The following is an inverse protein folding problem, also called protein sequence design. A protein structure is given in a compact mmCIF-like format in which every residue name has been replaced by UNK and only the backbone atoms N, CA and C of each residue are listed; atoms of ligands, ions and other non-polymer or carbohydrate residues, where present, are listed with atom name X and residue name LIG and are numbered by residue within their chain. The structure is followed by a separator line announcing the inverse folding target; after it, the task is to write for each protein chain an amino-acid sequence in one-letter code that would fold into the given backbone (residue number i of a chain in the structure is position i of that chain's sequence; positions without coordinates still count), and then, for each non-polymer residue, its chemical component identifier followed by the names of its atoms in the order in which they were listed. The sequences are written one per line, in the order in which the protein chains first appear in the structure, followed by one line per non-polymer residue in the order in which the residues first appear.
data_IF_492202337557
#
_entry.id   IF_492202337557
#
_cell.length_a   1.000
_cell.length_b   1.000
_cell.length_c   1.000
_cell.angle_alpha   90.00
_cell.angle_beta   90.00
_cell.angle_gamma   90.00
#
_symmetry.space_group_name_H-M   'P 1'
#
loop_
_entity.id
_entity.type
_entity.pdbx_description
1 polymer ?
#
# COMPACT_ATOMS: atom_id res chain seq x y z
N UNK A 1 -3.25 13.47 -20.50
CA UNK A 1 -2.24 12.65 -20.10
C UNK A 1 -2.69 11.29 -19.49
N UNK A 2 -1.53 10.36 -19.89
CA UNK A 2 -1.41 9.30 -19.67
C UNK A 2 -0.96 8.67 -18.19
N UNK A 3 -1.97 7.88 -17.30
CA UNK A 3 -1.34 7.46 -16.07
C UNK A 3 -0.57 6.87 -15.94
N UNK A 4 0.72 6.75 -15.36
CA UNK A 4 2.31 5.69 -15.56
C UNK A 4 2.07 4.56 -14.42
N UNK A 5 2.08 3.65 -14.96
CA UNK A 5 2.20 2.52 -14.25
C UNK A 5 3.66 1.96 -14.55
N UNK A 6 4.62 2.24 -13.29
CA UNK A 6 5.98 1.18 -13.05
C UNK A 6 5.78 -0.10 -12.58
N UNK A 7 6.31 -0.97 -12.86
CA UNK A 7 6.46 -2.74 -12.54
C UNK A 7 7.81 -2.69 -12.57
N UNK A 8 7.95 -3.60 -10.74
CA UNK A 8 9.47 -3.83 -10.76
C UNK A 8 9.13 -5.04 -10.04
N UNK A 9 9.57 -6.47 -10.74
CA UNK A 9 10.42 -7.38 -10.15
C UNK A 9 10.89 -7.88 -8.33
N UNK A 10 12.33 -6.80 -8.21
CA UNK A 10 12.57 -6.01 -6.58
C UNK A 10 12.13 -5.14 -6.98
N UNK A 11 12.71 -4.23 -5.64
CA UNK A 11 12.80 -2.95 -5.43
C UNK A 11 13.09 -2.61 -4.08
N UNK A 12 13.76 -2.03 -3.03
CA UNK A 12 14.15 -1.30 -1.46
C UNK A 12 12.39 -1.52 -1.21
N UNK A 13 11.55 -0.57 -1.70
CA UNK A 13 10.60 -0.17 -1.29
C UNK A 13 9.71 0.93 -2.38
N UNK A 14 8.54 0.66 -2.48
CA UNK A 14 7.75 0.99 -3.55
C UNK A 14 7.08 2.67 -3.35
N UNK A 15 7.36 2.59 -1.79
CA UNK A 15 7.51 4.41 -1.89
C UNK A 15 8.47 5.36 -1.88
N UNK A 16 9.85 4.64 -1.15
CA UNK A 16 11.04 5.03 -1.78
C UNK A 16 11.34 5.21 -3.13
N UNK A 17 10.69 4.46 -3.44
CA UNK A 17 10.96 4.44 -5.36
C UNK A 17 9.73 5.33 -5.98
N UNK A 18 8.99 5.60 -5.10
CA UNK A 18 7.96 7.03 -5.81
C UNK A 18 8.27 8.06 -5.76
N UNK A 19 9.51 8.31 -4.45
CA UNK A 19 10.17 9.55 -4.29
C UNK A 19 11.76 9.51 -5.30
N UNK A 20 11.91 8.81 -5.33
CA UNK A 20 13.01 8.92 -6.31
C UNK A 20 12.70 8.84 -7.67
N UNK A 21 11.22 9.12 -8.63
CA UNK A 21 10.63 9.32 -9.53
C UNK A 21 9.99 10.04 -9.73
N UNK A 22 9.53 11.03 -8.10
CA UNK A 22 9.32 12.22 -8.70
C UNK A 22 10.94 12.83 -8.34
N UNK A 23 11.26 12.55 -7.81
CA UNK A 23 12.53 13.48 -7.81
C UNK A 23 13.64 13.70 -9.29
N UNK A 24 13.36 12.29 -9.86
CA UNK A 24 14.44 12.57 -11.08
C UNK A 24 13.48 12.81 -12.60
N UNK A 25 12.31 12.87 -12.40
CA UNK A 25 11.20 12.78 -13.53
C UNK A 25 10.23 13.82 -13.52
N UNK A 26 9.32 14.35 -14.58
CA UNK A 26 8.64 15.45 -14.37
C UNK A 26 7.22 14.80 -14.32
N UNK A 27 6.82 13.66 -13.67
CA UNK A 27 5.45 12.88 -13.79
C UNK A 27 4.67 13.41 -12.68
N UNK A 28 3.74 14.25 -12.61
CA UNK A 28 2.97 14.55 -11.74
C UNK A 28 2.06 13.66 -11.01
N UNK A 29 1.81 12.28 -11.43
CA UNK A 29 1.10 11.40 -10.92
C UNK A 29 1.67 9.91 -11.28
N UNK A 30 1.47 8.76 -10.61
CA UNK A 30 1.92 7.54 -11.05
C UNK A 30 1.20 6.47 -10.02
N UNK A 31 1.75 5.34 -10.40
CA UNK A 31 1.97 4.10 -9.72
C UNK A 31 2.72 3.20 -9.80
N UNK A 32 3.34 2.68 -8.71
CA UNK A 32 5.25 1.85 -8.60
C UNK A 32 3.96 0.61 -7.91
N UNK A 33 4.32 -0.58 -9.00
CA UNK A 33 4.10 -1.53 -8.38
C UNK A 33 5.17 -2.97 -7.88
N UNK A 34 5.60 -3.51 -7.16
CA UNK A 34 6.66 -4.41 -6.73
C UNK A 34 6.13 -5.69 -6.85
N UNK A 35 6.51 -6.97 -7.04
CA UNK A 35 6.78 -8.50 -6.99
C UNK A 35 7.43 -8.66 -5.31
N UNK A 36 8.41 -7.66 -4.92
CA UNK A 36 9.31 -7.92 -3.46
C UNK A 36 9.64 -6.67 -3.44
N UNK A 37 9.58 -5.81 -1.73
CA UNK A 37 10.46 -5.31 -1.46
C UNK A 37 11.83 -5.90 -0.60
N UNK A 38 12.33 -5.33 -0.86
CA UNK A 38 13.55 -5.76 0.21
C UNK A 38 14.14 -4.75 1.53
N UNK A 39 13.23 -3.77 1.62
CA UNK A 39 13.21 -3.06 3.08
C UNK A 39 11.83 -2.33 2.52
N UNK A 40 10.64 -3.21 3.05
CA UNK A 40 9.53 -2.63 2.88
C UNK A 40 9.25 -1.33 4.05
N UNK A 41 8.49 -0.19 3.95
CA UNK A 41 8.41 0.58 4.95
C UNK A 41 6.72 0.47 5.65
N UNK A 42 6.71 0.58 7.40
CA UNK A 42 5.34 1.08 7.62
C UNK A 42 5.25 2.64 8.14
N UNK A 43 4.43 2.77 9.18
CA UNK A 43 4.43 3.67 9.72
C UNK A 43 5.29 3.84 11.23
N UNK A 44 6.05 4.92 11.93
CA UNK A 44 6.76 5.31 12.81
C UNK A 44 8.14 4.54 12.79
N UNK A 45 8.57 4.21 11.57
CA UNK A 45 9.52 3.39 11.19
C UNK A 45 10.16 1.85 11.06
N UNK A 46 8.29 1.32 11.77
CA UNK A 46 8.06 -0.29 11.10
C UNK A 46 8.58 -0.18 9.66
N UNK A 47 8.95 -1.67 9.86
CA UNK A 47 9.19 -2.16 8.81
C UNK A 47 7.86 -3.10 8.17
N UNK A 48 7.45 -3.13 6.92
CA UNK A 48 6.93 -4.14 5.95
C UNK A 48 7.12 -5.35 5.58
N UNK A 49 7.49 -6.45 6.22
CA UNK A 49 7.79 -7.66 5.60
C UNK A 49 7.10 -8.21 4.61
N UNK A 50 8.07 -8.21 3.26
CA UNK A 50 6.95 -8.15 1.82
C UNK A 50 7.72 -9.46 1.39
N UNK A 51 6.36 -10.72 1.25
CA UNK A 51 6.37 -12.51 1.27
C UNK A 51 6.04 -11.77 -0.15
N UNK A 52 6.74 -13.33 -1.22
CA UNK A 52 6.12 -13.27 -2.86
C UNK A 52 4.42 -13.79 -2.72
N UNK A 53 3.68 -12.92 -3.61
CA UNK A 53 2.43 -13.22 -3.89
C UNK A 53 2.09 -12.24 -3.13
N UNK A 54 2.50 -11.30 -2.62
CA UNK A 54 1.72 -10.10 -1.32
C UNK A 54 1.68 -8.99 -2.56
N UNK A 55 0.61 -7.91 -2.03
CA UNK A 55 0.48 -6.45 -3.03
C UNK A 55 1.24 -5.88 -2.24
N UNK A 56 2.30 -5.18 -3.22
CA UNK A 56 3.19 -4.03 -3.00
C UNK A 56 2.48 -2.85 -3.88
N UNK A 57 2.12 -1.79 -3.61
CA UNK A 57 1.89 -0.90 -4.51
C UNK A 57 2.12 0.29 -3.91
N UNK A 58 2.31 1.43 -4.28
CA UNK A 58 2.65 3.16 -4.29
C UNK A 58 2.00 3.97 -5.17
N UNK A 59 0.99 5.08 -4.96
CA UNK A 59 0.78 5.88 -5.63
C UNK A 59 0.81 6.94 -5.43
N UNK A 60 1.28 7.80 -6.61
CA UNK A 60 2.38 9.48 -5.95
C UNK A 60 0.98 10.31 -7.13
N UNK A 61 1.34 11.55 -6.26
CA UNK A 61 0.26 12.38 -6.65
C UNK A 61 0.38 13.87 -6.30
N UNK A 62 0.91 15.11 -7.13
CA UNK A 62 1.06 16.41 -6.72
C UNK A 62 -0.26 17.13 -6.67
N UNK A 63 0.46 17.52 -5.13
CA UNK A 63 -0.85 18.18 -4.36
C UNK A 63 -0.87 19.81 -4.43
N UNK A 64 -0.57 20.24 -6.04
CA UNK A 64 -0.48 21.41 -5.96
C UNK A 64 -2.38 21.69 -6.12
N UNK A 65 -2.83 22.96 -5.52
CA UNK A 65 -4.40 22.92 -4.95
C UNK A 65 -5.58 21.75 -4.38
N UNK A 66 -4.72 21.33 -3.43
CA UNK A 66 -5.36 20.33 -2.26
C UNK A 66 -5.09 21.00 -1.12
N UNK A 67 -5.76 20.97 -0.14
CA UNK A 67 -5.63 21.64 1.57
C UNK A 67 -6.35 20.28 1.71
N UNK A 68 -5.38 19.41 2.18
CA UNK A 68 -5.39 18.21 2.58
C UNK A 68 -4.91 17.86 4.06
N UNK A 69 -6.33 17.46 5.09
CA UNK A 69 -5.63 16.52 6.11
C UNK A 69 -5.02 14.63 5.93
N UNK A 70 -4.22 15.18 6.29
CA UNK A 70 -3.42 13.34 6.27
C UNK A 70 -4.14 12.18 6.49
N UNK A 71 -4.81 12.59 7.92
CA UNK A 71 -5.40 11.67 9.03
C UNK A 71 -6.77 11.20 7.87
N UNK A 72 -7.10 12.26 7.35
CA UNK A 72 -8.87 12.33 6.58
C UNK A 72 -8.16 11.05 4.97
N UNK A 73 -7.52 11.42 4.27
CA UNK A 73 -6.77 10.95 3.50
C UNK A 73 -6.63 9.55 4.19
N UNK A 74 -6.14 9.36 5.18
CA UNK A 74 -5.34 7.91 5.70
C UNK A 74 -6.89 6.98 5.81
N UNK A 75 -7.96 7.59 6.31
CA UNK A 75 -9.17 7.34 6.45
C UNK A 75 -9.61 6.83 5.60
N UNK A 76 -9.89 7.80 4.18
CA UNK A 76 -10.54 7.33 3.01
C UNK A 76 -9.88 6.66 1.96
N UNK A 77 -8.29 6.34 1.95
CA UNK A 77 -7.52 5.10 1.67
C UNK A 77 -7.84 3.71 2.18
N UNK A 78 -8.05 3.69 3.71
CA UNK A 78 -8.34 2.57 4.17
C UNK A 78 -9.57 2.09 3.78
N UNK A 79 -10.96 3.22 4.04
CA UNK A 79 -12.45 2.76 3.14
C UNK A 79 -12.22 2.31 2.23
N UNK A 80 -11.36 2.49 1.00
CA UNK A 80 -11.21 2.17 -0.56
C UNK A 80 -10.90 1.16 -0.71
N UNK A 81 -9.77 0.67 0.22
CA UNK A 81 -8.80 -0.76 0.69
C UNK A 81 -9.69 -1.72 1.13
N UNK A 82 -10.70 -1.05 1.92
CA UNK A 82 -11.32 -2.44 2.64
C UNK A 82 -12.79 -2.67 1.86
N UNK A 83 -13.28 -1.76 1.03
CA UNK A 83 -14.20 -1.98 -0.27
C UNK A 83 -13.60 -2.78 -0.96
N UNK A 84 -12.29 -2.83 -1.89
CA UNK A 84 -11.76 -3.46 -2.68
C UNK A 84 -11.62 -4.96 -2.14
N UNK A 85 -11.07 -5.34 -0.74
CA UNK A 85 -11.10 -6.93 -0.42
C UNK A 85 -12.54 -7.06 0.11
N UNK A 86 -13.59 -6.41 0.27
CA UNK A 86 -15.21 -6.72 0.78
C UNK A 86 -15.46 -7.39 -0.72
N UNK A 87 -14.75 -7.38 -2.09
CA UNK A 87 -15.18 -7.88 -2.94
C UNK A 87 -14.75 -9.60 -3.01
N UNK A 88 -13.76 -9.20 -2.26
CA UNK A 88 -13.32 -11.31 -2.18
C UNK A 88 -13.58 -11.79 -1.02
N UNK A 89 -13.78 -10.70 0.04
CA UNK A 89 -14.20 -10.98 1.40
C UNK A 89 -15.26 -10.47 1.92
N UNK A 90 -16.38 -11.42 2.14
CA UNK A 90 -17.66 -10.95 2.75
C UNK A 90 -18.03 -10.75 4.33
N UNK A 91 -17.09 -11.13 4.87
CA UNK A 91 -17.95 -10.99 6.33
C UNK A 91 -16.97 -9.59 6.82
N UNK A 92 -16.80 -9.33 8.03
CA UNK A 92 -16.45 -8.31 8.72
C UNK A 92 -15.07 -7.54 8.51
N UNK A 93 -14.71 -6.47 7.63
CA UNK A 93 -13.27 -6.16 7.92
C UNK A 93 -13.48 -5.01 8.78
N UNK A 94 -12.48 -4.75 9.74
CA UNK A 94 -12.23 -3.81 10.98
C UNK A 94 -11.25 -2.83 10.19
N UNK A 95 -11.75 -1.39 10.36
CA UNK A 95 -10.21 -0.54 10.30
C UNK A 95 -9.79 -0.33 11.56
N UNK A 96 -8.57 -0.48 11.77
CA UNK A 96 -7.92 -0.03 13.14
C UNK A 96 -6.99 0.91 12.84
N UNK A 97 -7.36 2.12 13.48
CA UNK A 97 -6.48 3.97 13.51
C UNK A 97 -5.25 3.29 13.51
N UNK A 98 -4.10 3.85 13.07
CA UNK A 98 -4.63 4.88 12.14
C UNK A 98 -4.35 4.68 10.76
N UNK A 99 -4.21 3.48 10.25
CA UNK A 99 -3.63 2.68 9.25
C UNK A 99 -4.35 1.47 8.27
N UNK A 100 -4.16 0.85 9.42
CA UNK A 100 -4.66 -1.04 9.01
C UNK A 100 -6.01 -1.18 8.92
N UNK A 101 -6.33 -2.46 7.86
CA UNK A 101 -7.13 -3.13 8.58
C UNK A 101 -7.03 -4.47 8.75
N UNK A 102 -8.40 -5.12 9.47
CA UNK A 102 -8.11 -6.19 10.21
C UNK A 102 -9.13 -7.17 9.81
N UNK A 103 -9.10 -8.42 9.88
CA UNK A 103 -10.09 -9.17 9.43
C UNK A 103 -9.98 -10.60 10.68
N UNK A 104 -10.69 -11.05 11.46
CA UNK A 104 -10.51 -11.90 12.64
C UNK A 104 -9.80 -11.13 13.89
N UNK A 105 -9.60 -9.88 14.01
CA UNK A 105 -8.37 -9.03 14.95
C UNK A 105 -6.80 -9.53 14.37
N UNK A 106 -6.56 -10.38 13.22
CA UNK A 106 -5.57 -10.10 12.80
C UNK A 106 -5.22 -9.58 11.69
N UNK A 107 -4.34 -8.65 11.24
CA UNK A 107 -3.66 -7.32 10.25
C UNK A 107 -3.76 -8.27 9.03
N UNK A 108 -4.57 -7.53 7.80
CA UNK A 108 -4.52 -7.77 6.28
C UNK A 108 -3.65 -6.77 5.67
N UNK A 109 -4.56 -5.82 6.46
CA UNK A 109 -3.31 -4.44 5.11
C UNK A 109 -2.65 -3.67 5.86
N UNK A 110 -1.58 -2.77 5.46
CA UNK A 110 -1.67 -1.32 5.92
C UNK A 110 -1.16 -0.74 4.81
N UNK A 111 -1.41 0.79 4.95
CA UNK A 111 -1.24 1.95 4.31
C UNK A 111 -0.18 3.03 4.87
N UNK A 112 0.68 3.14 3.94
CA UNK A 112 1.58 4.53 4.31
C UNK A 112 1.62 5.60 3.74
N UNK A 113 1.23 6.66 3.66
CA UNK A 113 1.77 7.71 3.65
C UNK A 113 2.88 8.55 3.78
N UNK A 114 3.25 8.99 3.10
CA UNK A 114 4.41 10.16 2.85
C UNK A 114 3.98 11.13 1.95
N UNK A 115 4.89 12.36 2.19
CA UNK A 115 5.07 13.80 1.64
C UNK A 115 6.42 13.85 1.46
N UNK A 116 6.30 14.66 0.07
CA UNK A 116 7.84 15.15 -0.29
C UNK A 116 7.52 16.44 -0.98
N UNK A 117 8.45 17.11 -0.86
CA UNK A 117 8.38 18.49 -1.59
C UNK A 117 9.51 18.60 -3.24
N UNK A 118 9.59 18.86 -4.14
CA UNK A 118 10.05 18.96 -5.45
C UNK A 118 9.65 20.63 -6.06
N UNK A 119 10.85 21.04 -6.25
CA UNK A 119 10.67 22.63 -6.81
C UNK A 119 9.17 23.60 -6.60
N UNK A 120 9.42 23.06 -5.28
CA UNK A 120 8.07 24.29 -4.58
C UNK A 120 6.77 23.46 -4.84
N UNK A 121 6.68 22.18 -5.60
CA UNK A 121 5.53 21.15 -5.73
C UNK A 121 5.59 19.89 -4.13
N UNK A 122 4.19 20.28 -3.30
CA UNK A 122 4.12 18.81 -2.56
C UNK A 122 3.28 18.25 -3.47
N UNK A 123 4.06 16.61 -3.01
CA UNK A 123 3.58 15.45 -3.50
C UNK A 123 3.04 14.39 -2.17
N UNK A 124 1.70 13.72 -2.37
CA UNK A 124 1.26 12.65 -1.64
C UNK A 124 1.72 11.71 -2.17
N UNK A 125 2.68 10.21 -1.61
CA UNK A 125 2.60 9.15 -1.72
C UNK A 125 1.58 8.25 -1.10
N UNK A 126 1.04 7.44 -1.32
CA UNK A 126 0.34 6.28 -0.98
C UNK A 126 0.63 4.74 -1.43
N UNK A 127 1.23 4.43 -0.09
CA UNK A 127 1.61 3.32 -0.16
C UNK A 127 0.54 2.46 0.27
N UNK A 128 0.67 1.22 -0.23
CA UNK A 128 -0.39 0.15 0.08
C UNK A 128 0.43 -1.53 0.34
N UNK A 129 0.26 -2.04 1.09
CA UNK A 129 0.82 -3.72 1.48
C UNK A 129 -0.70 -4.48 1.78
N UNK A 130 -0.64 -5.38 1.19
CA UNK A 130 -2.15 -6.38 1.35
C UNK A 130 -1.37 -7.44 1.31
N UNK A 131 -1.56 -8.67 2.32
CA UNK A 131 -1.43 -9.74 2.20
C UNK A 131 -2.24 -10.77 1.47
N UNK A 132 -1.84 -11.24 0.64
CA UNK A 132 -3.16 -12.08 -0.77
C UNK A 132 -2.98 -13.53 -0.14
N UNK A 133 -1.37 -13.62 -0.09
CA UNK A 133 -1.30 -15.09 -0.43
C UNK A 133 -0.06 -15.83 1.03
N UNK A 134 0.21 -14.88 1.28
CA UNK A 134 0.96 -15.54 2.62
C UNK A 134 1.04 -14.12 3.67
N UNK A 135 1.76 -14.44 4.97
CA UNK A 135 1.74 -13.73 5.75
C UNK A 135 3.02 -13.89 6.78
N UNK A 136 4.06 -12.66 7.25
CA UNK A 136 4.44 -13.37 8.44
C UNK A 136 4.31 -13.85 9.62
N UNK A 137 4.71 -14.22 10.25
CA UNK A 137 4.39 -14.70 11.84
C UNK A 137 5.84 -14.27 12.80
N UNK A 138 4.98 -13.19 13.40
CA UNK A 138 5.68 -12.00 14.28
C UNK A 138 4.66 -12.21 16.14
N UNK A 139 5.94 -11.98 16.40
CA UNK A 139 4.99 -11.87 18.02
C UNK A 139 4.42 -11.10 18.73
N UNK A 140 2.87 -11.34 19.01
CA UNK A 140 2.49 -10.43 19.61
C UNK A 140 1.46 -9.59 18.84
N UNK A 141 1.71 -9.52 17.11
CA UNK A 141 1.39 -9.02 16.31
C UNK A 141 0.56 -10.03 15.18
N UNK A 142 -0.66 -10.42 15.73
CA UNK A 142 -1.07 -11.20 14.44
C UNK A 142 -1.49 -10.85 12.98
N UNK A 143 -1.17 -11.29 12.19
CA UNK A 143 -1.61 -11.04 11.08
C UNK A 143 -2.02 -12.53 10.02
N UNK A 144 -2.89 -12.21 8.86
CA UNK A 144 -3.37 -13.10 8.08
C UNK A 144 -3.71 -13.00 6.43
N UNK A 145 -3.45 -13.49 5.97
CA UNK A 145 -3.26 -13.53 4.63
C UNK A 145 -5.25 -13.68 3.87
N UNK A 146 -5.16 -12.97 2.76
CA UNK A 146 -6.60 -13.15 2.11
C UNK A 146 -6.45 -15.14 1.19
N UNK A 147 -5.89 -15.51 0.72
CA UNK A 147 -5.98 -16.92 0.48
C UNK A 147 -6.74 -17.97 1.65
N UNK A 148 -5.78 -17.88 3.33
CA UNK A 148 -6.35 -18.38 4.32
C UNK A 148 -7.82 -17.98 4.46
N UNK A 149 -8.54 -17.19 4.29
CA UNK A 149 -9.78 -16.60 4.38
C UNK A 149 -11.07 -17.70 3.12
N UNK A 150 -10.09 -17.42 2.08
CA UNK A 150 -11.27 -17.32 0.91
C UNK A 150 -11.19 -18.91 0.24
N UNK A 151 -10.34 -20.01 1.21
CA UNK A 151 -10.60 -21.06 0.11
C UNK A 151 -10.28 -21.06 -1.11
N UNK A 152 -9.29 -19.91 -1.95
CA UNK A 152 -9.49 -20.01 -3.03
C UNK A 152 -8.20 -19.70 -3.38
N UNK A 153 -7.80 -19.76 -4.41
CA UNK A 153 -6.41 -19.09 -4.81
C UNK A 153 -5.98 -17.48 -5.65
N UNK A 154 -5.86 -16.63 -4.79
CA UNK A 154 -5.49 -15.20 -5.29
C UNK A 154 -4.55 -15.70 -6.24
N UNK A 155 -4.77 -15.12 -7.78
CA UNK A 155 -3.94 -14.80 -8.90
C UNK A 155 -3.79 -13.33 -9.16
N UNK A 156 -2.65 -12.55 -9.15
CA UNK A 156 -2.50 -11.55 -9.99
C UNK A 156 -2.15 -11.93 -10.73
N UNK A 157 -3.41 -11.52 -11.86
CA UNK A 157 -3.40 -11.65 -13.52
C UNK A 157 -2.46 -10.83 -13.97
N UNK A 158 -1.62 -12.00 -14.91
CA UNK A 158 -0.47 -10.96 -15.44
C UNK A 158 -0.99 -10.41 -16.93
N UNK A 159 -1.69 -9.33 -16.91
CA UNK A 159 -1.95 -8.57 -18.34
C UNK A 159 -0.80 -7.84 -18.43
#
# INVERSE_FOLDING_TARGET
MKFKILRFKKLISTNYTAIRIIRSSNLMYGMIIAERQINGRGQYGRKWISLKGNLFVSFFYNLDNMNLNMTQITKINCVLVKKLISKYYKKRIIYKKPNDLLIKGKKICGILQETINKLNKKFLIVGIGINLVKNPIIKDYPIINLNDLINKEISKKKN
#
